data_IF_964700768338
#
_entry.id   IF_964700768338
#
_cell.length_a   1.000
_cell.length_b   1.000
_cell.length_c   1.000
_cell.angle_alpha   90.00
_cell.angle_beta   90.00
_cell.angle_gamma   90.00
#
_symmetry.space_group_name_H-M   'P 1'
#
loop_
_entity.id
_entity.type
_entity.pdbx_description
1 polymer ?
#
# COMPACT_ATOMS: atom_id res chain seq x y z
N UNK A 1 1.55 -2.79 -0.11
CA UNK A 1 2.59 -4.18 0.80
C UNK A 1 1.32 -5.65 0.14
N UNK A 2 0.30 -5.66 0.97
CA UNK A 2 -0.33 -7.06 1.17
C UNK A 2 -0.18 -8.02 -0.08
N UNK A 3 -0.76 -6.92 -1.31
CA UNK A 3 -0.75 -7.55 -3.08
C UNK A 3 0.62 -7.73 -3.25
N UNK A 4 1.63 -7.37 -2.93
CA UNK A 4 2.79 -7.26 -3.54
C UNK A 4 3.21 -8.54 -2.67
N UNK A 5 2.87 -9.00 -1.71
CA UNK A 5 3.67 -9.86 -0.98
C UNK A 5 3.20 -11.20 -1.47
N UNK A 6 2.05 -11.34 -1.71
CA UNK A 6 1.49 -12.26 -1.93
C UNK A 6 1.96 -12.69 -3.50
N UNK A 7 2.07 -11.83 -4.19
CA UNK A 7 2.25 -12.02 -5.70
C UNK A 7 4.18 -12.40 -5.55
N UNK A 8 4.74 -12.21 -5.31
CA UNK A 8 5.76 -12.41 -4.78
C UNK A 8 6.28 -13.59 -3.99
N UNK A 9 5.36 -14.14 -2.67
CA UNK A 9 5.50 -15.11 -2.17
C UNK A 9 4.96 -16.19 -3.35
N UNK A 10 4.14 -16.01 -3.90
CA UNK A 10 3.47 -17.26 -5.12
C UNK A 10 4.70 -17.39 -6.40
N UNK A 11 5.48 -16.51 -6.35
CA UNK A 11 6.08 -16.54 -8.19
C UNK A 11 8.20 -17.00 -7.65
N UNK A 12 8.62 -16.24 -6.38
CA UNK A 12 9.81 -16.67 -5.98
C UNK A 12 10.31 -17.67 -5.23
N UNK A 13 8.80 -18.61 -4.66
CA UNK A 13 9.06 -19.67 -3.32
C UNK A 13 9.81 -19.57 -2.52
N UNK A 14 9.85 -18.25 -2.27
CA UNK A 14 10.01 -17.67 -0.65
C UNK A 14 9.00 -17.65 0.12
N UNK A 15 9.11 -17.18 1.30
CA UNK A 15 8.21 -16.72 2.10
C UNK A 15 8.45 -14.69 2.26
N UNK A 16 7.31 -14.09 1.95
CA UNK A 16 7.49 -13.16 1.71
C UNK A 16 6.45 -12.50 2.56
N UNK A 17 6.76 -11.58 3.95
CA UNK A 17 5.98 -11.30 4.87
C UNK A 17 5.33 -9.77 4.84
N UNK A 18 4.23 -9.25 4.40
CA UNK A 18 3.86 -7.69 4.23
C UNK A 18 3.99 -7.10 5.71
N UNK A 19 4.20 -6.40 5.77
CA UNK A 19 4.38 -5.39 7.00
C UNK A 19 4.17 -4.27 6.91
N UNK A 20 3.31 -4.34 7.64
CA UNK A 20 1.95 -2.57 7.47
C UNK A 20 3.18 -1.96 8.53
N UNK A 21 3.56 -0.34 8.02
CA UNK A 21 4.44 0.61 8.49
C UNK A 21 3.56 1.47 9.82
N UNK A 22 2.81 1.17 10.47
CA UNK A 22 2.80 2.10 11.17
C UNK A 22 2.32 0.55 12.49
N UNK A 23 1.79 1.29 13.94
CA UNK A 23 0.60 0.21 14.62
C UNK A 23 -0.32 -0.29 14.58
N UNK A 24 -0.72 -1.42 14.88
CA UNK A 24 -2.44 -2.26 14.75
C UNK A 24 -3.16 -0.98 15.42
N UNK A 25 -2.64 -0.41 16.30
CA UNK A 25 -4.00 0.41 16.59
C UNK A 25 -3.78 1.65 15.91
N UNK A 26 -3.09 2.21 14.89
CA UNK A 26 -3.38 3.36 14.38
C UNK A 26 -4.15 2.80 12.71
N UNK A 27 -3.87 1.26 12.23
CA UNK A 27 -4.51 1.50 11.40
C UNK A 27 -6.02 1.17 11.86
N UNK A 28 -7.09 1.08 12.31
CA UNK A 28 -8.13 1.30 13.01
C UNK A 28 -8.38 3.02 12.29
N UNK A 29 -7.50 3.96 12.98
CA UNK A 29 -7.55 4.99 12.14
C UNK A 29 -8.01 5.23 10.91
N UNK A 30 -8.10 4.26 10.01
CA UNK A 30 -8.24 4.05 8.48
C UNK A 30 -8.85 2.97 7.83
N UNK A 31 -10.31 3.51 8.59
CA UNK A 31 -11.65 2.60 8.36
C UNK A 31 -11.96 2.02 6.73
N UNK A 32 -11.27 2.69 6.11
CA UNK A 32 -10.90 2.81 4.14
C UNK A 32 -10.28 1.65 4.35
N UNK A 33 -9.35 1.42 5.31
CA UNK A 33 -8.23 0.18 4.52
C UNK A 33 -8.67 -0.82 5.76
N UNK A 34 -9.41 -0.57 6.86
CA UNK A 34 -10.03 -1.66 7.59
C UNK A 34 -11.56 -2.55 6.52
N UNK A 35 -12.29 -1.59 5.87
CA UNK A 35 -12.98 -1.87 4.61
C UNK A 35 -12.46 -2.55 3.46
N UNK A 36 -11.37 -2.18 2.80
CA UNK A 36 -10.77 -2.96 1.69
C UNK A 36 -10.13 -3.72 1.71
N UNK A 37 -9.64 -4.66 3.07
CA UNK A 37 -8.81 -5.69 3.86
C UNK A 37 -10.17 -6.43 4.15
N UNK A 38 -11.28 -6.26 4.68
CA UNK A 38 -12.23 -7.06 5.10
C UNK A 38 -12.93 -7.83 3.64
N UNK A 39 -13.19 -6.75 2.82
CA UNK A 39 -13.56 -7.15 1.29
C UNK A 39 -13.02 -7.73 0.47
N UNK A 40 -11.42 -8.03 0.82
CA UNK A 40 -10.53 -9.12 0.35
C UNK A 40 -10.52 -9.98 0.75
N UNK A 41 -11.19 -10.49 2.06
CA UNK A 41 -11.25 -11.71 3.10
C UNK A 41 -9.35 -12.06 3.53
N UNK A 42 -9.31 -10.34 4.14
CA UNK A 42 -7.77 -10.41 4.65
C UNK A 42 -8.10 -9.84 6.36
N UNK A 43 -7.81 -10.86 7.08
CA UNK A 43 -7.77 -10.55 8.44
C UNK A 43 -7.00 -9.28 9.54
N UNK A 44 -7.55 -8.25 10.01
CA UNK A 44 -6.47 -7.50 10.36
C UNK A 44 -5.88 -8.07 11.42
N UNK A 45 -5.97 -9.21 12.14
CA UNK A 45 -5.23 -9.97 13.56
C UNK A 45 -4.17 -10.74 12.05
N UNK A 46 -4.61 -10.90 11.06
CA UNK A 46 -3.21 -11.58 10.02
C UNK A 46 -2.14 -10.94 9.96
N UNK A 47 -2.40 -9.53 9.64
CA UNK A 47 -1.26 -8.86 9.54
C UNK A 47 0.09 -8.67 10.04
N UNK A 48 0.73 -8.45 9.99
CA UNK A 48 2.30 -7.95 10.29
C UNK A 48 2.49 -6.68 10.84
N UNK A 49 2.58 -5.77 11.69
CA UNK A 49 2.38 -4.18 11.92
C UNK A 49 3.88 -4.22 12.19
N UNK A 50 4.29 -3.03 12.18
CA UNK A 50 5.89 -2.64 12.57
C UNK A 50 6.03 -3.24 13.96
N UNK A 51 5.18 -2.81 14.98
CA UNK A 51 5.17 -3.11 16.24
C UNK A 51 5.76 -4.51 16.68
N UNK A 52 5.27 -5.99 15.84
CA UNK A 52 5.61 -7.27 15.69
C UNK A 52 6.77 -7.48 15.59
N UNK A 53 7.45 -6.55 14.61
CA UNK A 53 8.83 -6.80 14.40
C UNK A 53 9.94 -5.41 14.91
N UNK A 54 9.31 -4.86 15.57
CA UNK A 54 10.48 -4.12 16.43
C UNK A 54 11.57 -4.78 17.51
N UNK A 55 10.79 -6.23 17.93
CA UNK A 55 11.51 -6.61 18.86
C UNK A 55 12.54 -7.76 18.21
N UNK A 56 12.07 -7.82 16.63
CA UNK A 56 12.87 -9.16 16.10
C UNK A 56 14.33 -8.90 16.14
N UNK A 57 14.40 -10.05 16.70
CA UNK A 57 16.72 -10.28 16.94
C UNK A 57 16.96 -10.44 15.79
N UNK A 58 16.01 -10.76 14.37
CA UNK A 58 16.65 -11.66 13.05
C UNK A 58 16.43 -10.75 11.80
N UNK A 59 17.25 -10.30 11.02
CA UNK A 59 17.21 -9.50 10.52
C UNK A 59 17.26 -9.73 8.91
N UNK A 60 16.28 -9.21 8.38
CA UNK A 60 15.37 -9.86 6.72
C UNK A 60 16.60 -9.98 6.09
N UNK A 61 16.79 -11.30 4.90
CA UNK A 61 17.62 -11.63 3.84
C UNK A 61 17.35 -9.87 3.09
N UNK A 62 16.23 -9.57 2.92
CA UNK A 62 15.99 -8.41 2.01
C UNK A 62 14.70 -8.06 1.86
N UNK A 63 14.53 -6.77 1.89
CA UNK A 63 13.66 -5.55 2.04
C UNK A 63 13.10 -5.09 0.96
N UNK A 64 11.73 -4.88 0.77
CA UNK A 64 10.94 -4.20 -0.24
C UNK A 64 10.19 -3.18 0.54
N UNK A 65 10.60 -2.09 -0.06
CA UNK A 65 9.37 -0.90 0.14
C UNK A 65 8.40 -0.64 -0.58
N UNK A 66 7.14 -0.47 -0.34
CA UNK A 66 5.63 -0.27 -1.03
C UNK A 66 4.73 0.83 -0.84
N UNK A 67 5.10 1.28 -1.59
CA UNK A 67 4.09 2.94 -1.03
C UNK A 67 5.04 4.12 -0.17
N UNK A 68 6.64 4.16 -0.22
CA UNK A 68 7.33 4.66 0.45
C UNK A 68 8.54 4.58 -0.56
N UNK A 69 9.77 5.16 -0.50
CA UNK A 69 10.81 5.22 -0.63
C UNK A 69 12.00 5.33 0.35
N UNK A 70 11.54 5.78 1.85
CA UNK A 70 12.53 5.70 2.77
C UNK A 70 12.04 5.11 3.96
N UNK A 71 12.96 4.24 4.63
CA UNK A 71 12.46 3.15 5.53
C UNK A 71 13.27 3.74 6.72
N UNK A 72 11.50 4.13 7.56
CA UNK A 72 11.86 4.73 8.79
C UNK A 72 12.49 4.03 10.16
N UNK A 73 13.35 4.48 10.39
CA UNK A 73 14.30 4.34 11.46
C UNK A 73 13.81 4.38 12.70
N UNK A 74 12.59 5.04 13.30
CA UNK A 74 11.61 4.80 13.86
C UNK A 74 11.01 3.92 14.34
N UNK A 75 10.40 2.87 13.31
CA UNK A 75 10.00 1.64 13.23
C UNK A 75 10.53 0.49 13.09
N UNK A 76 11.72 0.58 12.24
CA UNK A 76 12.65 -0.68 11.68
C UNK A 76 13.82 -0.37 12.34
N UNK A 77 14.66 -1.30 12.83
CA UNK A 77 16.25 -1.29 13.03
C UNK A 77 16.80 -0.72 12.03
N UNK A 78 17.79 0.02 12.43
CA UNK A 78 19.05 0.30 11.68
C UNK A 78 19.66 -0.79 10.73
N UNK A 79 19.68 -1.93 10.92
CA UNK A 79 20.60 -2.87 10.18
C UNK A 79 19.29 -3.10 9.06
N UNK A 80 18.30 -2.57 9.29
CA UNK A 80 17.54 -3.26 7.75
C UNK A 80 17.73 -2.57 6.76
N UNK A 81 18.20 -1.29 6.91
CA UNK A 81 18.22 -0.07 5.99
C UNK A 81 19.20 -0.77 4.87
N UNK A 82 20.56 -1.56 5.00
CA UNK A 82 21.30 -2.26 4.09
C UNK A 82 21.18 -3.28 3.71
N UNK A 83 19.44 -3.47 3.78
CA UNK A 83 18.68 -4.85 3.14
C UNK A 83 17.32 -4.43 2.50
N UNK A 84 17.63 -3.00 2.30
CA UNK A 84 16.46 -2.61 1.01
C UNK A 84 16.79 -2.83 -0.77
N UNK A 85 16.55 -3.76 -0.77
CA UNK A 85 17.07 -4.33 -2.39
C UNK A 85 16.18 -3.84 -3.39
N UNK A 86 15.03 -3.23 -3.28
CA UNK A 86 13.71 -2.88 -3.88
C UNK A 86 13.04 -1.78 -3.39
N UNK A 87 12.38 -0.45 -4.09
CA UNK A 87 11.75 0.43 -4.05
C UNK A 87 10.54 0.65 -5.32
N UNK A 88 9.34 0.10 -4.92
CA UNK A 88 8.39 0.58 -5.86
C UNK A 88 7.11 1.77 -5.15
N UNK A 89 7.27 2.87 -5.74
CA UNK A 89 6.64 4.08 -4.97
C UNK A 89 6.19 5.10 -6.29
N UNK A 90 5.59 5.81 -5.66
CA UNK A 90 4.70 7.29 -6.24
C UNK A 90 4.96 7.98 -5.72
N UNK A 91 5.62 8.55 -4.91
CA UNK A 91 6.02 9.75 -4.44
C UNK A 91 7.36 10.28 -4.57
N UNK A 92 7.72 11.25 -4.51
CA UNK A 92 8.40 12.37 -4.67
C UNK A 92 9.77 11.48 -4.24
N UNK A 93 10.90 11.92 -5.35
CA UNK A 93 11.63 10.64 -4.76
C UNK A 93 12.52 11.04 -3.49
N UNK A 94 12.94 10.69 -2.65
CA UNK A 94 13.81 10.89 -1.45
C UNK A 94 15.18 11.03 -1.89
N UNK A 95 15.48 10.47 -2.40
CA UNK A 95 16.99 9.66 -2.92
C UNK A 95 17.41 8.71 -2.03
N UNK A 96 17.01 8.60 -1.28
CA UNK A 96 17.24 7.23 0.13
C UNK A 96 16.97 5.76 -1.21
N UNK A 97 18.55 5.03 -0.53
CA UNK A 97 18.37 3.44 -0.95
C UNK A 97 18.64 3.41 -2.49
N UNK A 98 19.49 4.32 -2.55
CA UNK A 98 20.07 4.93 -4.50
C UNK A 98 20.95 3.64 -4.82
N UNK A 99 20.99 2.16 -4.44
CA UNK A 99 21.87 1.56 -4.41
C UNK A 99 21.15 -0.17 -4.74
N UNK A 100 19.52 0.13 -3.89
CA UNK A 100 18.72 -0.90 -4.40
C UNK A 100 18.20 -1.34 -6.12
N UNK A 101 18.66 -2.42 -5.79
CA UNK A 101 18.82 -3.63 -7.03
C UNK A 101 17.74 -3.22 -7.92
N UNK A 102 16.25 -3.22 -7.46
CA UNK A 102 15.06 -2.59 -8.22
C UNK A 102 14.45 -1.81 -7.73
N UNK A 103 14.53 -0.52 -8.38
CA UNK A 103 13.88 0.58 -7.97
C UNK A 103 13.19 1.91 -8.83
N UNK A 104 11.96 1.46 -9.00
CA UNK A 104 10.94 2.04 -9.52
C UNK A 104 9.96 3.16 -8.69
N UNK A 105 10.33 4.54 -9.25
CA UNK A 105 9.34 5.67 -8.32
C UNK A 105 9.59 6.08 -9.78
N UNK A 106 7.50 6.47 -9.88
CA UNK A 106 7.10 7.22 -10.72
C UNK A 106 6.07 7.80 -10.23
N UNK A 107 5.72 9.33 -10.54
CA UNK A 107 5.02 10.30 -9.90
C UNK A 107 3.39 9.80 -10.86
N UNK A 108 2.72 8.93 -10.27
CA UNK A 108 1.96 8.21 -10.84
C UNK A 108 0.26 8.50 -9.82
N UNK A 109 -0.96 8.47 -9.95
CA UNK A 109 -2.01 8.27 -9.32
C UNK A 109 -2.08 7.18 -7.80
N UNK A 110 -1.61 5.75 -8.26
CA UNK A 110 -1.33 5.12 -7.36
C UNK A 110 -0.26 4.29 -7.14
N UNK A 111 0.51 3.96 -6.11
CA UNK A 111 1.17 2.62 -6.15
C UNK A 111 1.29 1.65 -6.36
N UNK A 112 -0.33 1.50 -6.09
CA UNK A 112 -1.31 -0.04 -6.60
C UNK A 112 -0.93 -0.61 -8.04
N UNK A 113 -0.96 0.64 -9.18
CA UNK A 113 -0.98 0.60 -10.16
C UNK A 113 0.47 0.19 -10.49
N UNK A 114 1.57 0.62 -10.06
CA UNK A 114 3.34 -0.23 -10.39
C UNK A 114 2.99 -1.52 -9.81
N UNK A 115 2.41 -1.60 -8.30
CA UNK A 115 2.44 -3.34 -8.49
C UNK A 115 1.68 -4.22 -8.95
N UNK A 116 0.58 -3.43 -9.73
CA UNK A 116 -0.15 -4.67 -10.65
C UNK A 116 0.74 -4.82 -12.42
N UNK A 117 1.37 -3.79 -12.39
CA UNK A 117 2.18 -3.53 -13.55
C UNK A 117 3.89 -4.48 -13.34
N UNK A 118 4.43 -4.05 -12.52
CA UNK A 118 5.59 -4.44 -12.51
C UNK A 118 5.78 -6.19 -11.48
N UNK A 119 4.99 -6.38 -10.69
CA UNK A 119 4.74 -7.76 -9.64
C UNK A 119 3.53 -8.37 -10.52
N UNK A 120 2.42 -8.06 -10.24
CA UNK A 120 1.07 -8.92 -10.45
C UNK A 120 1.11 -9.37 -12.15
N UNK A 121 1.19 -8.47 -12.58
CA UNK A 121 1.41 -8.85 -14.52
C UNK A 121 2.48 -9.53 -14.88
N UNK A 122 3.56 -9.26 -14.61
CA UNK A 122 5.30 -10.32 -14.37
C UNK A 122 4.88 -11.27 -13.82
N UNK A 123 4.11 -11.54 -12.99
CA UNK A 123 4.23 -13.00 -12.34
C UNK A 123 3.26 -14.07 -13.41
N UNK A 124 2.43 -13.62 -14.16
CA UNK A 124 1.46 -13.83 -15.01
C UNK A 124 0.96 -15.33 -14.25
N UNK A 125 0.31 -14.93 -13.56
CA UNK A 125 -0.57 -15.57 -12.87
C UNK A 125 -2.22 -15.41 -12.67
N UNK A 126 -3.17 -15.87 -13.12
CA UNK A 126 -4.61 -15.46 -13.08
C UNK A 126 -5.34 -15.50 -11.32
N UNK A 127 -4.15 -17.02 -11.11
CA UNK A 127 -5.12 -16.91 -9.82
C UNK A 127 -5.05 -16.12 -9.07
N UNK A 128 -2.99 -15.84 -8.59
CA UNK A 128 -2.93 -14.58 -7.93
C UNK A 128 -3.35 -13.09 -8.08
N UNK A 129 -3.79 -12.64 -9.64
CA UNK A 129 -4.28 -11.76 -9.74
C UNK A 129 -5.69 -11.84 -9.63
N UNK A 130 -6.14 -12.73 -9.77
CA UNK A 130 -7.60 -12.48 -9.02
C UNK A 130 -8.01 -12.21 -7.24
N UNK A 131 -7.17 -13.24 -7.04
CA UNK A 131 -7.01 -12.90 -5.24
C UNK A 131 -6.64 -11.71 -4.13
N UNK A 132 -5.64 -10.68 -5.88
CA UNK A 132 -5.25 -9.15 -5.28
C UNK A 132 -6.48 -8.36 -5.89
N UNK A 133 -6.86 -8.49 -7.40
CA UNK A 133 -7.78 -7.65 -8.06
C UNK A 133 -8.25 -6.38 -7.18
N UNK A 134 -9.17 -6.74 -6.48
CA UNK A 134 -9.88 -6.16 -5.79
C UNK A 134 -8.72 -5.51 -4.46
N UNK A 135 -7.99 -5.39 -4.25
CA UNK A 135 -7.33 -4.84 -2.74
C UNK A 135 -6.71 -3.64 -3.95
N UNK A 136 -5.90 -4.03 -4.92
CA UNK A 136 -5.33 -3.28 -5.94
C UNK A 136 -6.12 -2.22 -6.64
N UNK A 137 -7.20 -2.21 -6.97
CA UNK A 137 -8.54 -1.87 -7.88
C UNK A 137 -8.91 -0.53 -6.63
N UNK A 138 -10.01 -1.22 -5.56
CA UNK A 138 -9.99 -0.23 -4.31
C UNK A 138 -8.66 0.30 -4.27
N UNK A 139 -7.54 0.67 -4.03
CA UNK A 139 -6.30 1.44 -3.61
C UNK A 139 -6.15 2.46 -4.85
N UNK A 140 -6.12 1.81 -6.23
CA UNK A 140 -6.11 2.90 -7.31
C UNK A 140 -7.51 4.19 -7.37
N UNK A 141 -8.71 3.39 -7.51
CA UNK A 141 -9.70 4.58 -7.16
C UNK A 141 -10.13 5.77 -6.43
N UNK A 142 -9.57 5.03 -5.06
CA UNK A 142 -9.74 5.66 -4.08
C UNK A 142 -8.38 6.99 -4.24
N UNK A 143 -7.18 7.01 -4.49
CA UNK A 143 -5.95 7.69 -4.64
C UNK A 143 -6.25 8.49 -5.88
N UNK A 144 -6.72 8.13 -6.62
CA UNK A 144 -7.55 8.59 -8.35
C UNK A 144 -8.33 9.45 -8.13
N UNK A 145 -9.43 9.18 -7.12
CA UNK A 145 -10.64 9.49 -7.18
C UNK A 145 -11.64 8.88 -8.29
N UNK A 146 -11.88 7.82 -8.51
CA UNK A 146 -12.52 7.26 -9.45
C UNK A 146 -11.64 7.62 -10.99
N UNK A 147 -10.48 7.79 -11.03
CA UNK A 147 -9.93 7.83 -12.32
C UNK A 147 -10.06 8.87 -13.01
N UNK A 148 -10.27 10.70 -11.96
CA UNK A 148 -10.72 11.83 -12.20
C UNK A 148 -9.30 12.26 -13.44
N UNK A 149 -9.87 12.33 -14.43
CA UNK A 149 -8.89 12.79 -15.45
C UNK A 149 -9.17 14.48 -15.66
N UNK A 150 -9.99 15.11 -14.92
CA UNK A 150 -9.95 16.11 -14.90
C UNK A 150 -8.98 16.85 -13.61
N UNK A 151 -8.23 15.98 -12.52
CA UNK A 151 -7.28 16.77 -11.78
C UNK A 151 -5.71 15.53 -12.17
N UNK A 152 -5.22 16.08 -11.82
CA UNK A 152 -3.52 15.91 -12.19
C UNK A 152 -3.30 14.22 -11.24
N UNK A 153 -4.26 13.53 -10.93
CA UNK A 153 -3.86 12.81 -9.83
C UNK A 153 -4.13 11.23 -10.72
N UNK A 154 -4.84 11.21 -11.70
CA UNK A 154 -4.97 9.72 -12.72
C UNK A 154 -3.66 9.86 -13.82
N UNK A 155 -3.30 8.86 -14.10
CA UNK A 155 -2.18 9.27 -15.23
C UNK A 155 -2.12 7.97 -16.25
N UNK A 156 -1.66 7.53 -17.26
CA UNK A 156 -1.99 6.16 -18.06
C UNK A 156 -2.07 4.91 -17.14
N UNK A 157 -1.36 5.18 -16.68
CA UNK A 157 -0.71 3.76 -16.14
C UNK A 157 -1.83 3.21 -15.12
N UNK A 158 -2.32 4.37 -14.06
CA UNK A 158 -4.08 4.14 -13.56
C UNK A 158 -4.88 3.84 -14.41
N UNK A 159 -5.25 4.66 -15.12
CA UNK A 159 -6.20 3.66 -15.99
C UNK A 159 -6.11 2.43 -16.84
N UNK A 160 -5.01 1.76 -16.84
CA UNK A 160 -4.47 0.95 -17.58
C UNK A 160 -4.71 -0.50 -16.52
N UNK A 161 -4.27 -0.06 -15.50
CA UNK A 161 -4.19 -1.17 -14.45
C UNK A 161 -5.45 -1.68 -13.93
N UNK A 162 -6.14 -0.21 -13.41
CA UNK A 162 -7.63 -0.31 -12.99
C UNK A 162 -8.46 -0.65 -14.55
N UNK A 163 -8.22 -1.22 -15.55
CA UNK A 163 -8.84 -1.57 -16.16
C UNK A 163 -9.28 -2.98 -16.58
N UNK A 164 -8.03 -3.53 -16.71
CA UNK A 164 -7.23 -4.87 -16.49
C UNK A 164 -7.80 -5.87 -15.09
N UNK A 165 -7.79 -5.08 -14.16
CA UNK A 165 -8.27 -5.35 -12.53
C UNK A 165 -9.53 -5.66 -12.71
N UNK A 166 -10.14 -4.50 -13.47
CA UNK A 166 -11.93 -4.52 -13.41
C UNK A 166 -12.35 -5.74 -14.29
N UNK A 167 -11.33 -6.50 -15.69
CA UNK A 167 -11.49 -7.66 -16.28
C UNK A 167 -11.54 -8.87 -15.80
N UNK A 168 -10.13 -8.76 -14.46
CA UNK A 168 -10.16 -9.81 -13.78
C UNK A 168 -11.34 -10.05 -12.80
N UNK A 169 -11.98 -8.73 -12.32
CA UNK A 169 -12.78 -9.06 -11.46
C UNK A 169 -14.36 -9.32 -12.24
N UNK A 170 -14.45 -9.24 -13.68
CA UNK A 170 -15.55 -9.49 -14.09
C UNK A 170 -16.40 -8.08 -13.56
N UNK A 171 -16.06 -7.23 -13.15
CA UNK A 171 -17.29 -5.63 -12.52
C UNK A 171 -17.16 -5.58 -13.99
N UNK A 172 -18.61 -4.51 -14.02
CA UNK A 172 -18.59 -4.06 -15.11
C UNK A 172 -18.81 -2.25 -13.81
N UNK A 173 -19.01 -1.18 -14.62
CA UNK A 173 -19.25 0.38 -14.09
C UNK A 173 -19.88 0.35 -12.83
N UNK A 174 -20.96 -0.26 -12.57
CA UNK A 174 -21.76 0.23 -11.29
C UNK A 174 -21.15 -0.68 -10.20
N UNK A 175 -20.88 -1.60 -10.26
CA UNK A 175 -20.02 -2.62 -9.32
C UNK A 175 -19.01 -1.91 -9.10
N UNK A 176 -18.11 -1.39 -10.22
CA UNK A 176 -16.55 -0.35 -10.00
C UNK A 176 -16.73 0.79 -8.79
N UNK A 177 -17.98 1.47 -9.26
CA UNK A 177 -18.37 2.14 -8.60
C UNK A 177 -19.04 2.62 -7.18
N UNK A 178 -19.32 1.24 -7.12
CA UNK A 178 -19.99 0.79 -5.46
C UNK A 178 -18.93 1.12 -4.58
N UNK A 179 -18.57 -0.26 -5.36
CA UNK A 179 -16.58 -0.44 -4.38
C UNK A 179 -15.94 1.29 -4.51
N UNK A 180 -15.82 1.99 -4.78
CA UNK A 180 -15.20 2.82 -5.06
C UNK A 180 -16.19 4.16 -3.61
N UNK A 181 -17.42 4.16 -4.44
CA UNK A 181 -18.49 4.69 -2.86
C UNK A 181 -18.27 4.62 -1.36
N UNK A 182 -18.32 3.20 -1.39
CA UNK A 182 -18.06 2.37 -0.35
C UNK A 182 -17.14 2.55 0.75
N UNK A 183 -16.20 2.42 0.22
CA UNK A 183 -14.53 2.72 0.30
C UNK A 183 -14.36 4.17 0.88
N UNK A 184 -15.05 5.61 -0.31
CA UNK A 184 -14.76 6.62 0.02
C UNK A 184 -15.53 6.96 1.06
N UNK A 185 -16.74 6.27 1.88
CA UNK A 185 -17.71 6.25 2.77
C UNK A 185 -16.99 5.99 3.98
N UNK A 186 -16.17 5.28 3.87
CA UNK A 186 -15.70 4.61 5.17
C UNK A 186 -14.20 5.41 5.28
N UNK A 187 -13.57 6.15 4.32
CA UNK A 187 -12.70 7.10 4.58
C UNK A 187 -13.00 8.37 5.56
N UNK A 188 -14.24 8.14 5.07
CA UNK A 188 -15.22 9.80 5.50
C UNK A 188 -15.32 9.32 7.01
N UNK A 189 -15.90 8.51 7.09
CA UNK A 189 -16.53 8.00 8.48
C UNK A 189 -15.65 8.58 9.56
N UNK A 190 -15.70 9.34 10.33
CA UNK A 190 -14.95 9.77 11.18
C UNK A 190 -15.86 9.89 12.71
N UNK A 191 -17.09 9.11 12.66
CA UNK A 191 -18.06 9.31 13.32
C UNK A 191 -17.45 8.32 15.18
N UNK A 192 -17.04 7.21 14.41
CA UNK A 192 -16.70 6.10 15.02
C UNK A 192 -15.08 6.35 15.64
N UNK A 193 -14.83 7.46 15.74
CA UNK A 193 -13.19 7.82 16.12
C UNK A 193 -13.98 8.66 17.31
N UNK A 194 -12.71 8.63 18.52
CA UNK A 194 -12.90 9.16 19.71
C UNK A 194 -11.84 10.81 19.42
N UNK A 195 -12.50 11.77 20.11
CA UNK A 195 -11.36 13.12 19.85
C UNK A 195 -9.67 13.00 19.47
N UNK A 196 -9.48 11.70 20.21
CA UNK A 196 -7.96 11.40 20.68
C UNK A 196 -7.33 11.00 19.42
N UNK A 197 -8.17 10.64 18.89
CA UNK A 197 -7.96 9.44 17.44
C UNK A 197 -8.01 10.92 16.36
N UNK A 198 -9.17 11.48 16.08
CA UNK A 198 -9.27 12.16 15.38
C UNK A 198 -8.11 12.74 15.52
N UNK A 199 -7.12 13.50 16.44
CA UNK A 199 -6.34 14.35 16.62
C UNK A 199 -4.97 13.15 16.00
N UNK A 200 -4.73 12.24 16.61
CA UNK A 200 -4.02 11.07 15.88
C UNK A 200 -3.54 11.04 14.23
N UNK A 201 -4.70 11.05 14.02
CA UNK A 201 -4.72 10.86 12.13
C UNK A 201 -4.51 12.10 11.44
N UNK A 202 -4.04 12.98 12.23
CA UNK A 202 -3.69 13.79 10.69
C UNK A 202 -2.15 14.69 11.69
N UNK A 203 -2.23 13.93 12.90
CA UNK A 203 -1.08 14.33 13.77
C UNK A 203 0.66 14.52 12.93
N UNK A 204 0.51 15.53 12.64
CA UNK A 204 2.34 15.70 12.05
C UNK A 204 3.28 16.57 12.87
N UNK A 205 4.52 15.51 13.59
CA UNK A 205 5.02 16.33 13.97
C UNK A 205 6.59 16.96 13.06
N UNK A 206 6.76 18.11 13.38
CA UNK A 206 7.98 18.85 12.62
C UNK A 206 8.52 19.62 13.91
N UNK A 207 9.92 18.90 13.57
CA UNK A 207 11.41 19.31 14.74
C UNK A 207 11.85 20.54 13.38
N UNK A 208 12.04 21.82 14.30
CA UNK A 208 12.73 22.92 13.58
C UNK A 208 14.04 23.05 14.40
N UNK A 209 15.49 23.04 14.14
CA UNK A 209 16.42 23.60 14.68
C UNK A 209 16.14 24.79 15.51
N UNK A 210 16.13 24.69 16.80
CA UNK A 210 15.51 25.29 17.65
C UNK A 210 14.44 25.64 18.44
N UNK A 211 13.51 24.11 17.82
CA UNK A 211 12.46 24.68 18.83
C UNK A 211 12.12 23.27 19.17
N UNK A 212 11.53 22.68 20.56
CA UNK A 212 10.89 21.95 20.35
C UNK A 212 9.59 21.88 20.97
#
# INVERSE_FOLDING_TARGET
AVAHAYAESASAGGIVVPIVSCAREELLLRPDVVSALANAGVSLESLTCAEDVAAATETPKSVCLVDHNALSARLFPESWQARVTRVIDHHEDTGMHADAVDRVIELIGSCSSLVYRDVVRVAGRDDVARRVARLLLGAILLDTRFLDASTTRASEVDFVAAEALREILAWDEDETREEYETLSRARHDQISLSCAQLLAKDYKQWTMDGYE
#
